data_IF_683374825141
#
_entry.id   IF_683374825141
#
_cell.length_a   1.000
_cell.length_b   1.000
_cell.length_c   1.000
_cell.angle_alpha   90.00
_cell.angle_beta   90.00
_cell.angle_gamma   90.00
#
_symmetry.space_group_name_H-M   'P 1'
#
loop_
_entity.id
_entity.type
_entity.pdbx_description
1 polymer ?
#
# COMPACT_ATOMS: atom_id res chain seq x y z
N UNK A 1 26.74 -48.68 -72.34
CA UNK A 1 26.76 -49.74 -71.68
C UNK A 1 26.29 -49.08 -70.35
N UNK A 2 24.58 -49.78 -69.99
CA UNK A 2 24.35 -50.53 -69.58
C UNK A 2 23.89 -50.49 -67.97
N UNK A 3 22.61 -50.81 -67.86
CA UNK A 3 21.36 -51.68 -67.92
C UNK A 3 20.78 -51.63 -67.24
N UNK A 4 19.05 -51.00 -67.64
CA UNK A 4 18.50 -51.48 -66.43
C UNK A 4 18.06 -52.98 -65.78
N UNK A 5 17.17 -53.39 -64.70
CA UNK A 5 16.81 -54.69 -63.60
C UNK A 5 16.01 -53.37 -62.44
N UNK A 6 14.32 -53.73 -62.46
CA UNK A 6 13.74 -54.35 -62.29
C UNK A 6 13.77 -54.96 -60.95
N UNK A 7 12.43 -54.94 -60.07
CA UNK A 7 11.05 -54.50 -60.04
C UNK A 7 10.87 -55.55 -58.68
N UNK A 8 9.68 -54.91 -57.76
CA UNK A 8 8.61 -55.40 -57.14
C UNK A 8 8.88 -55.32 -55.61
N UNK A 9 8.44 -54.91 -54.98
CA UNK A 9 7.36 -55.09 -53.62
C UNK A 9 7.71 -55.92 -52.41
N UNK A 10 7.67 -55.10 -50.99
CA UNK A 10 7.14 -55.66 -49.97
C UNK A 10 7.45 -54.74 -49.16
N UNK A 11 6.13 -54.06 -48.40
CA UNK A 11 5.71 -53.50 -47.12
C UNK A 11 6.81 -54.03 -45.95
N UNK A 12 7.25 -53.35 -44.69
CA UNK A 12 7.26 -53.27 -43.51
C UNK A 12 7.70 -51.86 -43.04
N UNK A 13 6.51 -51.44 -41.90
CA UNK A 13 6.51 -50.32 -41.55
C UNK A 13 7.87 -49.95 -40.73
N UNK A 14 8.17 -48.79 -40.89
CA UNK A 14 8.97 -47.65 -39.63
C UNK A 14 8.31 -46.53 -40.21
N UNK A 15 7.22 -46.59 -38.92
CA UNK A 15 6.96 -44.97 -38.39
C UNK A 15 8.54 -44.03 -37.49
N UNK A 16 8.97 -43.08 -38.37
CA UNK A 16 10.01 -41.93 -37.56
C UNK A 16 9.25 -40.90 -37.76
N UNK A 17 9.00 -39.79 -37.21
CA UNK A 17 8.93 -38.27 -37.02
C UNK A 17 8.56 -37.52 -38.50
N UNK A 18 7.91 -37.02 -38.40
CA UNK A 18 7.28 -36.20 -38.56
C UNK A 18 8.04 -34.78 -37.77
N UNK A 19 8.98 -34.26 -38.75
CA UNK A 19 9.96 -33.02 -38.23
C UNK A 19 9.11 -31.89 -39.01
N UNK A 20 8.28 -31.99 -37.91
CA UNK A 20 7.42 -30.37 -37.73
C UNK A 20 8.96 -29.65 -37.48
N UNK A 21 9.14 -28.60 -38.50
CA UNK A 21 10.31 -27.81 -38.42
C UNK A 21 9.47 -26.42 -37.92
N UNK A 22 9.48 -26.53 -36.50
CA UNK A 22 8.91 -25.25 -35.46
C UNK A 22 10.15 -24.65 -36.00
N UNK A 23 9.94 -23.65 -36.77
CA UNK A 23 11.03 -22.28 -36.31
C UNK A 23 11.41 -21.95 -35.23
N UNK A 24 12.18 -22.30 -34.75
CA UNK A 24 12.54 -21.53 -33.20
C UNK A 24 12.97 -20.25 -33.39
N UNK A 25 11.44 -19.30 -33.30
CA UNK A 25 11.85 -17.83 -32.97
C UNK A 25 12.49 -17.54 -31.64
N UNK A 26 13.70 -17.35 -31.91
CA UNK A 26 14.49 -16.63 -31.22
C UNK A 26 13.66 -15.37 -30.19
N UNK A 27 13.34 -16.02 -29.00
CA UNK A 27 12.12 -15.32 -28.37
C UNK A 27 13.08 -13.98 -28.06
N UNK A 28 12.65 -12.52 -28.74
CA UNK A 28 13.19 -11.66 -28.51
C UNK A 28 14.04 -11.73 -26.42
N UNK A 29 14.41 -11.04 -26.19
CA UNK A 29 15.15 -10.84 -25.32
C UNK A 29 14.42 -9.11 -24.74
N UNK A 30 14.04 -9.65 -23.56
CA UNK A 30 14.39 -8.04 -23.14
C UNK A 30 15.40 -6.62 -23.02
N UNK A 31 15.45 -5.51 -24.06
CA UNK A 31 16.71 -5.15 -24.05
C UNK A 31 16.50 -3.84 -23.90
N UNK A 32 18.35 -3.60 -23.82
CA UNK A 32 18.09 -2.00 -23.29
C UNK A 32 19.04 -1.26 -25.22
N UNK A 33 17.71 -0.33 -25.57
CA UNK A 33 17.69 0.36 -27.27
C UNK A 33 18.21 2.01 -26.76
N UNK A 34 19.03 2.49 -27.96
CA UNK A 34 19.15 3.98 -27.78
C UNK A 34 18.78 4.39 -29.47
N UNK A 35 18.49 5.50 -29.15
CA UNK A 35 18.64 6.33 -30.90
C UNK A 35 18.92 7.97 -30.18
N UNK A 36 18.41 8.54 -31.33
CA UNK A 36 18.83 10.29 -30.78
C UNK A 36 18.39 10.60 -30.10
N UNK A 37 17.13 10.33 -29.80
CA UNK A 37 16.28 10.84 -28.47
C UNK A 37 16.69 10.51 -26.90
N UNK A 38 17.07 9.44 -26.77
CA UNK A 38 17.41 8.71 -25.76
C UNK A 38 17.25 6.85 -25.55
N UNK A 39 17.36 6.89 -24.48
CA UNK A 39 17.20 5.33 -24.36
C UNK A 39 15.84 4.78 -23.95
N UNK A 40 15.46 3.48 -24.33
CA UNK A 40 14.37 3.00 -23.86
C UNK A 40 14.81 1.26 -23.63
N UNK A 41 13.82 0.66 -23.38
CA UNK A 41 13.85 -0.80 -22.50
C UNK A 41 12.92 -1.53 -23.32
N UNK A 42 13.50 -2.07 -24.55
CA UNK A 42 12.13 -3.07 -24.82
C UNK A 42 11.94 -4.56 -24.57
N UNK A 43 10.85 -5.02 -24.28
CA UNK A 43 10.43 -6.14 -23.54
C UNK A 43 10.46 -7.01 -25.20
N UNK A 44 10.22 -8.61 -24.50
CA UNK A 44 10.47 -9.39 -25.19
C UNK A 44 9.01 -9.30 -26.33
N UNK A 45 8.08 -8.66 -25.96
CA UNK A 45 6.68 -8.53 -26.74
C UNK A 45 6.74 -7.52 -27.68
N UNK A 46 7.62 -6.65 -27.69
CA UNK A 46 8.37 -5.75 -28.67
C UNK A 46 7.60 -4.28 -27.83
N UNK A 47 7.05 -4.11 -26.23
CA UNK A 47 6.49 -3.53 -25.69
C UNK A 47 7.53 -2.48 -24.79
N UNK A 48 7.00 -1.47 -24.56
CA UNK A 48 8.02 -0.46 -23.27
C UNK A 48 8.01 -0.06 -22.12
N UNK A 49 8.34 0.17 -21.40
CA UNK A 49 7.74 0.95 -20.39
C UNK A 49 7.34 2.22 -20.40
N UNK A 50 6.35 2.95 -20.35
CA UNK A 50 6.01 4.50 -20.26
C UNK A 50 5.42 4.87 -19.12
N UNK A 51 6.15 6.34 -18.87
CA UNK A 51 5.82 6.79 -17.59
C UNK A 51 5.91 6.02 -15.90
N UNK A 52 6.46 5.04 -16.36
CA UNK A 52 7.16 4.30 -15.59
C UNK A 52 8.18 3.58 -14.46
N UNK A 53 8.31 3.71 -13.59
CA UNK A 53 9.60 3.08 -13.08
C UNK A 53 9.75 1.35 -13.27
N UNK A 54 10.86 0.90 -14.02
CA UNK A 54 11.12 -0.24 -13.83
C UNK A 54 12.61 -0.87 -13.32
N UNK A 55 12.41 -1.87 -12.88
CA UNK A 55 13.81 -2.49 -12.29
C UNK A 55 14.40 -3.54 -13.41
N UNK A 56 15.98 -2.85 -13.56
CA UNK A 56 16.68 -3.59 -14.82
C UNK A 56 17.94 -3.87 -13.98
N UNK A 57 18.48 -5.05 -13.95
CA UNK A 57 19.53 -5.51 -13.52
C UNK A 57 19.88 -5.09 -12.16
N UNK A 58 18.87 -5.18 -10.92
CA UNK A 58 19.05 -4.43 -9.91
C UNK A 58 19.20 -3.16 -9.76
N UNK A 59 18.84 -2.52 -11.04
CA UNK A 59 18.53 -0.65 -10.40
C UNK A 59 17.36 -0.11 -11.07
N UNK A 60 17.01 0.68 -10.15
CA UNK A 60 16.19 0.94 -10.77
C UNK A 60 15.86 2.72 -11.84
N UNK A 61 15.14 2.50 -12.98
CA UNK A 61 14.87 3.08 -13.63
C UNK A 61 13.97 3.99 -13.68
N UNK A 62 13.17 4.84 -14.28
CA UNK A 62 12.18 5.72 -14.44
C UNK A 62 12.33 5.96 -16.54
N UNK A 63 10.64 5.85 -16.79
CA UNK A 63 10.69 5.97 -18.21
C UNK A 63 9.68 7.07 -18.39
N UNK A 64 10.11 7.75 -19.44
CA UNK A 64 9.25 8.88 -19.54
C UNK A 64 7.95 8.82 -20.22
N UNK A 65 6.90 9.67 -20.78
CA UNK A 65 5.12 9.00 -20.94
C UNK A 65 5.78 8.95 -22.64
N UNK A 66 6.87 8.60 -23.41
CA UNK A 66 6.82 8.20 -24.86
C UNK A 66 7.81 6.94 -24.89
N UNK A 67 8.50 7.00 -23.54
CA UNK A 67 8.96 5.42 -23.08
C UNK A 67 10.49 5.34 -23.20
N UNK A 68 11.15 7.04 -22.94
CA UNK A 68 12.92 6.92 -22.87
C UNK A 68 13.12 7.45 -21.28
N UNK A 69 13.83 6.35 -20.54
CA UNK A 69 14.95 6.63 -19.47
C UNK A 69 15.20 8.03 -19.61
N UNK A 70 14.57 8.83 -18.04
CA UNK A 70 15.01 9.36 -17.53
C UNK A 70 16.29 9.59 -16.59
N UNK A 71 17.10 10.72 -16.69
CA UNK A 71 18.58 10.51 -16.12
C UNK A 71 18.63 12.30 -15.59
N UNK A 72 19.28 12.62 -14.67
CA UNK A 72 20.37 12.96 -14.56
C UNK A 72 19.41 14.33 -13.51
N UNK A 73 17.81 13.96 -13.15
CA UNK A 73 16.88 14.59 -12.59
C UNK A 73 16.17 13.92 -11.39
N UNK A 74 15.06 14.56 -10.42
CA UNK A 74 14.83 14.20 -9.50
C UNK A 74 13.10 13.56 -10.37
N UNK A 75 12.61 12.31 -9.92
CA UNK A 75 11.25 12.01 -9.84
C UNK A 75 10.90 11.39 -8.34
N UNK A 76 9.58 12.91 -7.96
CA UNK A 76 9.24 12.76 -6.84
C UNK A 76 10.11 12.56 -5.73
N UNK A 77 10.47 11.75 -5.08
CA UNK A 77 11.67 12.03 -4.00
C UNK A 77 12.67 10.67 -4.18
N UNK A 78 12.84 10.75 -5.68
CA UNK A 78 13.84 9.77 -6.07
C UNK A 78 15.20 10.40 -6.92
N UNK A 79 16.24 10.89 -6.93
CA UNK A 79 17.35 11.37 -7.94
C UNK A 79 17.66 10.16 -8.87
N UNK A 80 17.62 10.45 -10.07
CA UNK A 80 18.10 9.38 -11.14
C UNK A 80 19.13 9.66 -11.29
N UNK A 81 20.54 9.08 -11.44
CA UNK A 81 21.71 9.85 -11.97
C UNK A 81 21.95 9.87 -13.40
N UNK A 82 23.39 9.81 -13.69
CA UNK A 82 23.67 9.80 -14.79
C UNK A 82 23.56 8.88 -15.91
N UNK A 83 23.53 7.69 -15.05
CA UNK A 83 23.73 6.64 -16.11
C UNK A 83 21.62 6.12 -16.10
N UNK A 84 20.86 6.82 -15.77
CA UNK A 84 19.74 6.94 -15.15
C UNK A 84 18.95 5.65 -14.23
N UNK A 85 20.05 5.35 -13.60
CA UNK A 85 19.71 4.34 -12.53
C UNK A 85 19.43 5.47 -11.31
N UNK A 86 18.69 4.83 -10.37
CA UNK A 86 17.72 5.70 -8.93
C UNK A 86 19.14 5.20 -8.34
N UNK A 87 19.63 6.89 -7.45
CA UNK A 87 20.60 6.85 -6.62
C UNK A 87 19.97 6.16 -5.16
N UNK A 88 21.16 5.52 -4.71
CA UNK A 88 20.86 4.95 -3.18
C UNK A 88 21.89 5.17 -2.58
N UNK A 89 21.39 5.55 -0.72
CA UNK A 89 22.30 5.63 -0.26
C UNK A 89 23.40 6.62 -0.19
N UNK A 90 23.47 7.81 -0.40
CA UNK A 90 24.56 8.53 -1.44
C UNK A 90 24.18 10.22 -1.21
N UNK A 91 24.50 11.01 -1.71
CA UNK A 91 24.77 12.54 -2.01
C UNK A 91 23.94 12.37 -3.12
N UNK A 92 23.19 13.23 -3.76
CA UNK A 92 22.83 13.50 -5.19
C UNK A 92 23.69 14.99 -5.03
N UNK A 93 23.68 14.96 -7.08
CA UNK A 93 24.68 16.32 -7.27
C UNK A 93 24.55 17.36 -6.96
N UNK A 94 23.19 18.06 -6.40
CA UNK A 94 22.50 19.34 -6.27
C UNK A 94 22.60 19.11 -4.53
N UNK A 95 22.99 18.56 -3.82
CA UNK A 95 23.59 18.19 -2.72
C UNK A 95 22.80 17.62 -1.76
N UNK A 96 21.74 17.07 -1.69
CA UNK A 96 20.77 16.07 -0.91
C UNK A 96 20.96 14.84 -0.91
N UNK A 97 20.72 14.27 0.61
CA UNK A 97 21.21 12.68 0.45
C UNK A 97 19.53 12.12 0.31
N UNK A 98 19.95 10.92 -0.61
CA UNK A 98 18.82 9.85 -0.63
C UNK A 98 19.37 8.62 0.60
N UNK A 99 18.09 8.25 1.03
CA UNK A 99 18.32 6.99 1.92
C UNK A 99 18.57 5.65 1.09
N UNK A 100 19.03 4.67 2.39
CA UNK A 100 18.74 3.08 0.95
C UNK A 100 17.93 2.80 0.41
N UNK A 101 16.85 3.12 0.68
CA UNK A 101 15.60 3.56 -0.52
C UNK A 101 15.79 3.94 -1.58
N UNK A 102 16.71 5.28 -2.00
CA UNK A 102 16.63 5.80 -2.85
C UNK A 102 16.16 7.26 -2.33
N UNK A 103 14.89 7.37 -1.62
CA UNK A 103 13.95 8.22 -0.95
C UNK A 103 15.17 9.07 -0.65
N UNK A 104 14.85 10.53 -0.81
CA UNK A 104 15.41 12.05 -0.14
C UNK A 104 14.95 12.33 1.15
N UNK A 105 16.02 12.26 1.93
CA UNK A 105 15.58 12.66 3.25
C UNK A 105 15.99 13.80 3.60
N UNK A 106 14.66 14.90 4.01
CA UNK A 106 14.81 16.37 4.67
C UNK A 106 15.74 16.15 5.93
N UNK A 107 16.61 17.15 5.94
CA UNK A 107 17.51 17.61 7.12
C UNK A 107 18.78 16.70 7.17
N UNK A 108 19.47 15.81 6.34
CA UNK A 108 20.27 15.56 6.23
C UNK A 108 21.35 16.23 5.24
N UNK A 109 21.81 17.48 5.42
CA UNK A 109 22.65 18.23 5.12
C UNK A 109 24.31 17.90 5.50
N UNK A 110 25.13 17.02 5.18
CA UNK A 110 26.52 17.35 5.72
C UNK A 110 26.84 17.53 7.04
N UNK A 111 26.34 16.43 7.97
CA UNK A 111 27.56 17.05 9.01
C UNK A 111 28.70 15.93 9.09
N UNK A 112 29.89 16.51 8.89
CA UNK A 112 30.97 15.84 8.87
C UNK A 112 31.10 16.35 10.18
N UNK A 113 31.10 14.70 10.87
CA UNK A 113 31.68 14.58 12.47
C UNK A 113 33.36 14.22 12.39
N UNK A 114 33.87 15.50 12.71
CA UNK A 114 35.19 15.24 12.68
C UNK A 114 35.33 15.12 14.42
N UNK A 115 35.17 13.60 15.11
CA UNK A 115 35.80 13.03 16.55
C UNK A 115 36.73 13.62 16.79
N UNK A 116 36.70 14.89 17.69
CA UNK A 116 37.30 15.13 18.86
C UNK A 116 36.95 14.73 20.07
N UNK A 117 37.64 14.00 20.64
CA UNK A 117 37.57 13.15 22.05
C UNK A 117 37.50 14.31 23.02
N UNK A 118 36.62 14.25 24.25
CA UNK A 118 36.99 14.37 26.21
C UNK A 118 37.41 15.70 26.57
N UNK A 119 36.61 16.24 27.69
CA UNK A 119 36.91 16.96 28.29
C UNK A 119 35.35 17.29 29.24
N UNK A 120 35.31 16.39 30.64
CA UNK A 120 34.76 16.84 31.66
C UNK A 120 34.59 18.25 31.94
N UNK A 121 33.63 18.77 32.46
CA UNK A 121 32.83 20.05 32.73
C UNK A 121 32.14 20.08 34.59
N UNK A 122 33.00 20.21 35.39
CA UNK A 122 32.84 20.51 36.62
C UNK A 122 32.79 22.25 36.93
N UNK A 123 31.25 22.42 37.18
CA UNK A 123 30.59 23.38 37.50
C UNK A 123 30.89 24.37 38.12
N UNK A 124 31.63 25.44 37.97
CA UNK A 124 31.96 26.93 38.86
C UNK A 124 31.63 28.17 38.81
N UNK A 125 31.20 29.13 39.27
CA UNK A 125 30.38 29.92 39.11
C UNK A 125 31.98 31.50 39.17
N UNK A 126 31.16 32.85 38.80
CA UNK A 126 31.80 33.78 39.57
C UNK A 126 32.72 35.06 38.35
N UNK A 127 31.97 35.61 38.56
CA UNK A 127 32.63 36.90 38.12
C UNK A 127 33.99 37.57 36.81
N UNK A 128 33.66 38.78 36.24
CA UNK A 128 35.00 40.10 36.26
C UNK A 128 35.58 40.05 35.20
N UNK A 129 34.73 41.30 34.30
CA UNK A 129 35.48 42.69 33.96
C UNK A 129 36.50 42.38 32.97
N UNK A 130 36.06 43.41 31.18
CA UNK A 130 38.01 43.65 31.13
C UNK A 130 37.90 43.39 30.12
N UNK A 131 37.66 44.69 29.43
CA UNK A 131 38.36 45.29 28.08
C UNK A 131 39.45 44.88 27.41
N UNK A 132 40.04 44.99 26.34
CA UNK A 132 40.74 45.34 25.06
C UNK A 132 41.16 45.14 24.06
N UNK A 133 40.57 45.66 22.55
CA UNK A 133 41.65 45.81 21.93
C UNK A 133 42.67 44.88 21.21
N UNK A 134 42.66 45.00 19.76
CA UNK A 134 44.03 44.70 18.67
C UNK A 134 44.17 43.38 18.38
N UNK A 135 45.21 44.14 16.94
CA UNK A 135 46.25 43.58 15.83
C UNK A 135 45.57 42.09 15.34
N UNK A 136 45.09 42.16 13.93
CA UNK A 136 46.42 42.89 13.26
C UNK A 136 47.49 41.84 12.40
N UNK A 137 47.15 41.57 11.17
CA UNK A 137 48.08 41.49 10.10
C UNK A 137 48.50 39.90 10.26
N UNK A 138 48.81 39.85 8.84
CA UNK A 138 50.01 39.17 7.66
C UNK A 138 49.46 37.30 7.75
N UNK A 139 49.77 36.58 6.22
CA UNK A 139 50.29 37.09 4.98
C UNK A 139 51.10 35.87 4.94
N UNK A 140 50.52 35.64 3.94
CA UNK A 140 51.72 35.22 2.55
C UNK A 140 52.18 33.86 3.07
N UNK A 141 52.53 33.09 1.71
CA UNK A 141 53.67 31.97 1.04
C UNK A 141 52.97 30.80 0.97
N UNK A 142 52.79 29.93 -0.15
CA UNK A 142 53.50 29.84 -1.09
C UNK A 142 53.69 28.37 -1.68
N UNK A 143 53.23 27.67 -2.40
CA UNK A 143 53.53 27.76 -3.99
C UNK A 143 54.32 26.00 -3.55
N UNK A 144 54.48 25.42 -4.65
CA UNK A 144 54.84 24.15 -5.41
C UNK A 144 54.80 22.83 -5.11
N UNK A 145 54.12 22.29 -5.59
CA UNK A 145 55.02 21.13 -6.84
C UNK A 145 55.76 19.95 -6.26
N UNK A 146 55.67 18.91 -6.96
CA UNK A 146 55.17 18.51 -8.32
C UNK A 146 55.62 17.24 -8.57
N UNK A 147 54.83 15.83 -9.52
CA UNK A 147 55.52 14.76 -9.86
C UNK A 147 55.03 13.18 -8.80
N UNK A 148 55.19 12.77 -9.38
CA UNK A 148 54.41 11.65 -10.57
C UNK A 148 55.65 10.29 -10.54
N UNK A 149 54.85 9.45 -10.66
CA UNK A 149 54.85 8.19 -11.77
C UNK A 149 55.72 7.32 -10.38
N UNK A 150 55.73 5.72 -10.53
CA UNK A 150 55.06 4.66 -11.59
C UNK A 150 55.74 3.76 -10.75
N UNK A 151 55.00 2.77 -11.20
CA UNK A 151 55.20 1.10 -11.05
C UNK A 151 55.38 0.25 -10.39
N UNK A 152 55.22 -1.37 -10.42
CA UNK A 152 55.89 -2.58 -9.20
C UNK A 152 54.84 -3.42 -9.04
N UNK A 153 54.80 -4.80 -10.41
CA UNK A 153 54.43 -5.82 -9.84
C UNK A 153 55.34 -7.12 -9.18
N UNK A 154 54.25 -7.51 -8.50
CA UNK A 154 55.45 -9.53 -7.87
C UNK A 154 54.68 -9.08 -6.54
N UNK A 155 54.14 -10.39 -6.32
CA UNK A 155 54.60 -11.95 -6.90
C UNK A 155 54.03 -12.64 -5.53
N UNK A 156 53.11 -13.31 -6.58
CA UNK A 156 53.28 -15.60 -5.34
C UNK A 156 53.47 -15.66 -3.92
N UNK A 157 52.42 -16.25 -3.82
CA UNK A 157 52.39 -17.72 -3.47
C UNK A 157 52.36 -18.17 -1.59
N UNK A 158 51.40 -19.22 -1.14
CA UNK A 158 51.77 -20.23 -1.28
C UNK A 158 51.46 -20.28 0.63
N UNK A 159 50.50 -21.82 0.73
CA UNK A 159 50.19 -22.47 1.79
C UNK A 159 49.43 -22.03 3.29
N UNK A 160 48.48 -22.77 3.50
CA UNK A 160 47.99 -24.19 3.62
C UNK A 160 48.21 -24.85 4.98
N UNK A 161 46.82 -25.07 5.48
CA UNK A 161 46.76 -25.55 7.53
C UNK A 161 45.48 -26.00 7.38
N UNK A 162 45.26 -26.92 7.98
CA UNK A 162 43.88 -27.74 8.01
C UNK A 162 43.94 -27.31 9.50
N UNK A 163 42.37 -27.43 10.64
CA UNK A 163 41.96 -28.41 10.98
C UNK A 163 41.46 -28.04 12.25
N UNK A 164 39.86 -29.01 12.66
CA UNK A 164 39.07 -29.17 13.54
C UNK A 164 39.49 -28.65 15.06
N UNK A 165 38.55 -28.70 15.53
CA UNK A 165 37.04 -29.64 15.96
C UNK A 165 36.48 -28.95 17.47
N UNK A 166 35.74 -29.71 17.80
CA UNK A 166 35.04 -28.99 19.17
C UNK A 166 34.01 -28.30 19.55
N UNK A 167 32.62 -28.65 19.81
CA UNK A 167 31.88 -29.31 20.08
C UNK A 167 31.60 -29.76 21.56
N UNK A 168 30.03 -28.97 22.05
CA UNK A 168 29.21 -29.66 22.79
C UNK A 168 28.11 -28.71 22.93
N UNK A 169 26.66 -29.42 22.99
CA UNK A 169 26.28 -30.64 23.53
C UNK A 169 25.51 -30.22 24.94
N UNK A 170 24.37 -29.72 24.94
CA UNK A 170 23.39 -30.61 25.83
C UNK A 170 22.11 -30.48 25.46
N UNK A 171 21.04 -31.94 26.05
CA UNK A 171 20.03 -32.25 25.35
C UNK A 171 19.44 -33.20 27.21
N UNK A 172 18.33 -32.74 27.48
CA UNK A 172 17.57 -33.45 27.98
C UNK A 172 16.01 -32.65 27.91
N UNK A 173 15.21 -33.67 27.42
CA UNK A 173 14.49 -34.71 27.42
C UNK A 173 13.18 -34.61 28.70
N UNK A 174 12.24 -34.63 28.63
CA UNK A 174 11.21 -36.07 27.71
C UNK A 174 9.81 -36.17 28.04
N UNK A 175 8.80 -36.09 27.52
CA UNK A 175 7.45 -36.79 27.88
C UNK A 175 6.34 -36.90 26.83
N UNK A 176 6.49 -37.92 26.47
CA UNK A 176 5.17 -38.41 25.51
C UNK A 176 3.84 -39.12 25.99
N UNK A 177 2.67 -39.16 24.90
CA UNK A 177 1.25 -39.60 24.87
C UNK A 177 1.13 -39.50 23.97
N UNK A 178 0.66 -40.81 23.53
CA UNK A 178 -0.32 -41.24 22.05
C UNK A 178 -1.29 -42.40 22.88
N UNK A 179 -2.59 -41.79 22.44
CA UNK A 179 -3.66 -42.67 22.36
C UNK A 179 -4.76 -42.08 22.41
N UNK A 180 -6.24 -41.99 21.39
CA UNK A 180 -6.43 -42.94 20.30
C UNK A 180 -8.25 -43.14 19.88
N UNK A 181 -8.11 -42.77 19.06
CA UNK A 181 -9.57 -42.86 18.03
C UNK A 181 -10.93 -43.22 18.91
N UNK A 182 -11.99 -42.27 18.33
CA UNK A 182 -12.97 -42.29 18.36
C UNK A 182 -14.23 -40.84 17.58
N UNK A 183 -14.15 -41.27 16.58
CA UNK A 183 -16.06 -40.74 15.94
C UNK A 183 -17.21 -40.38 17.00
N UNK A 184 -18.08 -39.61 16.92
CA UNK A 184 -19.08 -39.55 16.43
C UNK A 184 -20.42 -38.26 16.51
N UNK A 185 -21.11 -37.97 15.72
CA UNK A 185 -21.97 -36.74 15.16
C UNK A 185 -22.42 -36.32 16.40
N UNK A 186 -23.14 -34.78 16.23
CA UNK A 186 -24.21 -34.27 16.44
C UNK A 186 -24.65 -34.24 17.91
N UNK A 187 -24.69 -32.78 18.32
CA UNK A 187 -25.65 -31.93 19.20
C UNK A 187 -25.57 -30.43 19.50
N UNK A 188 -26.16 -29.68 19.32
CA UNK A 188 -26.32 -28.25 19.80
C UNK A 188 -26.29 -28.56 21.33
N UNK A 189 -25.76 -27.13 21.93
CA UNK A 189 -26.87 -27.14 23.31
C UNK A 189 -25.78 -25.20 23.69
N UNK A 190 -26.66 -24.46 23.09
CA UNK A 190 -26.68 -23.04 23.83
C UNK A 190 -26.60 -23.26 25.09
N UNK A 191 -25.71 -22.06 25.79
CA UNK A 191 -26.71 -21.47 27.37
C UNK A 191 -26.37 -19.86 27.01
N UNK A 192 -27.35 -19.17 27.36
CA UNK A 192 -27.99 -18.07 27.57
C UNK A 192 -26.94 -17.30 28.33
N UNK A 193 -26.79 -15.83 28.16
CA UNK A 193 -26.89 -15.22 29.04
C UNK A 193 -28.29 -13.43 28.63
N UNK A 194 -28.66 -13.98 29.32
CA UNK A 194 -30.19 -12.85 29.12
C UNK A 194 -29.90 -11.10 29.03
N UNK A 195 -30.13 -10.59 27.96
CA UNK A 195 -31.39 -9.24 28.60
C UNK A 195 -32.14 -9.18 27.33
N UNK A 196 -33.09 -8.61 28.10
CA UNK A 196 -34.55 -8.96 27.16
C UNK A 196 -34.99 -7.39 26.70
N UNK A 197 -35.58 -7.10 25.95
CA UNK A 197 -36.85 -6.26 25.89
C UNK A 197 -37.60 -6.21 25.02
N UNK A 198 -39.46 -7.01 25.07
CA UNK A 198 -40.32 -6.91 24.30
C UNK A 198 -40.97 -6.09 23.61
N UNK A 199 -41.64 -6.25 22.81
CA UNK A 199 -42.33 -5.92 22.05
C UNK A 199 -43.78 -6.54 22.18
N UNK A 200 -44.86 -5.43 22.05
CA UNK A 200 -46.08 -6.29 21.75
C UNK A 200 -46.79 -5.64 20.11
N UNK A 201 -46.77 -6.39 19.60
CA UNK A 201 -47.24 -6.56 17.87
C UNK A 201 -49.24 -5.84 18.16
N UNK A 202 -49.86 -5.00 17.53
CA UNK A 202 -50.96 -4.64 17.86
C UNK A 202 -51.09 -4.76 15.67
N UNK A 203 -51.91 -5.63 15.35
CA UNK A 203 -52.34 -5.45 14.21
C UNK A 203 -53.98 -4.11 13.90
N UNK A 204 -54.07 -3.48 12.63
CA UNK A 204 -55.50 -3.22 12.32
C UNK A 204 -55.17 -2.39 10.86
N UNK A 205 -55.91 -3.19 9.74
CA UNK A 205 -56.07 -2.59 8.61
C UNK A 205 -57.76 -1.94 8.44
N UNK A 206 -57.36 -0.46 7.79
CA UNK A 206 -58.36 0.11 7.29
C UNK A 206 -57.50 0.83 6.12
N UNK A 207 -58.65 1.01 5.25
CA UNK A 207 -58.59 1.00 4.24
C UNK A 207 -58.62 3.15 4.03
N UNK A 208 -58.34 3.66 2.77
CA UNK A 208 -58.48 5.01 2.83
C UNK A 208 -59.33 5.27 2.15
N UNK A 209 -60.31 6.77 2.16
CA UNK A 209 -61.08 7.22 1.28
C UNK A 209 -60.37 8.64 0.88
N UNK A 210 -60.51 9.14 -0.18
CA UNK A 210 -60.23 10.04 -1.49
C UNK A 210 -60.99 11.41 -0.73
N UNK A 211 -61.06 12.41 -0.35
CA UNK A 211 -62.16 13.76 -0.91
C UNK A 211 -60.85 15.05 -0.21
N UNK A 212 -61.25 15.59 -1.94
CA UNK A 212 -61.22 17.49 -1.54
C UNK A 212 -61.81 17.70 -0.44
N UNK A 213 -61.34 19.32 -0.15
CA UNK A 213 -62.06 20.59 -0.19
C UNK A 213 -61.33 21.66 0.28
N UNK A 214 -61.12 22.73 -0.20
CA UNK A 214 -60.58 23.81 0.13
C UNK A 214 -61.55 25.05 0.83
N UNK A 215 -60.42 25.94 1.29
CA UNK A 215 -61.40 27.12 2.20
C UNK A 215 -61.79 27.02 3.34
N UNK A 216 -61.28 27.55 4.58
CA UNK A 216 -61.60 29.22 5.13
C UNK A 216 -60.46 29.84 6.32
N UNK A 217 -59.48 30.55 6.05
CA UNK A 217 -59.36 31.25 7.48
C UNK A 217 -60.06 32.34 8.01
N UNK A 218 -60.41 32.27 9.35
CA UNK A 218 -60.78 33.72 10.00
C UNK A 218 -58.90 33.93 11.28
N UNK A 219 -59.51 35.42 10.94
CA UNK A 219 -58.42 35.89 12.25
C UNK A 219 -59.12 35.78 13.43
N UNK A 220 -58.88 36.40 14.13
CA UNK A 220 -58.97 36.69 15.94
C UNK A 220 -58.20 36.27 16.94
N UNK A 221 -57.75 36.96 17.93
CA UNK A 221 -56.85 36.79 18.79
C UNK A 221 -57.48 36.84 20.32
N UNK A 222 -56.37 36.08 21.43
CA UNK A 222 -56.52 36.42 22.32
C UNK A 222 -57.40 35.51 23.35
N UNK A 223 -56.62 34.96 23.96
CA UNK A 223 -57.45 34.02 25.45
C UNK A 223 -56.53 33.24 26.04
N UNK A 224 -55.35 32.69 26.92
CA UNK A 224 -53.87 31.74 27.85
C UNK A 224 -55.04 30.72 28.51
N UNK A 225 -54.94 29.47 27.96
CA UNK A 225 -55.02 28.66 28.68
C UNK A 225 -53.77 27.61 28.51
N UNK A 226 -52.83 27.61 29.91
CA UNK A 226 -51.35 26.75 29.98
C UNK A 226 -51.56 25.46 28.76
N UNK A 227 -51.33 25.10 28.40
CA UNK A 227 -51.31 23.44 27.93
C UNK A 227 -49.78 22.95 27.53
N UNK A 228 -49.31 22.37 28.52
CA UNK A 228 -47.49 21.69 28.31
C UNK A 228 -47.91 20.80 27.05
N UNK A 229 -47.55 21.42 26.08
CA UNK A 229 -47.48 20.73 24.85
C UNK A 229 -45.70 20.77 25.20
N UNK A 230 -45.25 18.83 25.00
CA UNK A 230 -44.17 18.76 24.66
C UNK A 230 -43.29 19.31 24.05
N UNK A 231 -41.68 19.85 24.33
CA UNK A 231 -41.11 20.64 23.52
C UNK A 231 -40.82 20.14 21.87
N UNK A 232 -41.84 20.58 21.00
CA UNK A 232 -41.00 20.47 19.61
C UNK A 232 -39.55 20.74 19.22
N UNK A 233 -38.59 19.75 19.62
CA UNK A 233 -37.42 19.94 19.85
C UNK A 233 -37.60 20.32 17.89
N UNK A 234 -37.25 21.53 17.04
CA UNK A 234 -37.23 22.21 15.99
C UNK A 234 -35.78 21.61 15.29
N UNK A 235 -36.31 20.20 14.41
CA UNK A 235 -35.40 19.66 13.55
C UNK A 235 -34.14 20.90 13.25
N UNK A 236 -32.94 20.54 14.27
CA UNK A 236 -31.99 21.00 13.41
C UNK A 236 -31.18 20.77 12.01
N UNK A 237 -31.26 21.57 11.51
CA UNK A 237 -30.99 21.32 9.99
C UNK A 237 -29.74 20.32 9.78
N UNK A 238 -30.20 19.03 9.52
CA UNK A 238 -28.96 17.73 9.49
C UNK A 238 -28.33 18.40 8.92
N UNK A 239 -26.99 18.50 8.96
CA UNK A 239 -26.13 18.73 7.49
C UNK A 239 -25.37 17.08 6.76
N UNK A 240 -25.34 17.69 5.99
CA UNK A 240 -24.98 16.53 4.45
C UNK A 240 -24.19 14.85 5.04
N UNK A 241 -23.27 15.60 6.33
CA UNK A 241 -22.66 14.48 6.84
C UNK A 241 -23.00 13.92 7.89
N UNK A 242 -24.54 14.29 8.56
CA UNK A 242 -24.61 13.27 9.70
C UNK A 242 -26.13 12.50 8.64
N UNK A 243 -26.89 13.24 7.57
CA UNK A 243 -27.36 11.88 6.56
C UNK A 243 -27.20 11.12 6.15
N UNK A 244 -25.96 11.34 5.23
CA UNK A 244 -25.22 10.40 4.68
C UNK A 244 -24.21 9.07 6.41
N UNK A 245 -23.92 9.81 7.00
CA UNK A 245 -23.66 8.83 8.14
C UNK A 245 -24.45 8.02 8.36
N UNK A 246 -25.99 8.55 8.78
CA UNK A 246 -26.77 7.91 9.50
C UNK A 246 -28.07 6.93 8.64
N UNK A 247 -27.68 7.19 7.64
CA UNK A 247 -28.35 6.51 5.63
C UNK A 247 -27.27 5.07 5.63
N UNK A 248 -25.69 5.59 6.22
CA UNK A 248 -25.05 4.59 5.76
C UNK A 248 -25.45 3.31 6.92
N UNK A 249 -24.97 3.92 8.20
CA UNK A 249 -25.19 2.75 9.32
C UNK A 249 -26.68 2.19 9.36
N UNK A 250 -27.88 2.87 8.58
CA UNK A 250 -28.97 1.98 8.61
C UNK A 250 -28.68 1.05 7.50
N UNK A 251 -27.33 0.75 7.16
CA UNK A 251 -27.39 -0.05 5.77
C UNK A 251 -26.06 -1.36 6.53
N UNK A 252 -26.07 -1.40 8.09
CA UNK A 252 -24.91 -2.04 8.33
C UNK A 252 -23.78 -1.47 8.80
N UNK A 253 -23.62 -0.63 8.70
CA UNK A 253 -21.84 0.08 8.75
C UNK A 253 -22.13 0.95 10.33
N UNK A 254 -20.34 0.34 10.72
CA UNK A 254 -20.13 0.96 11.85
C UNK A 254 -20.04 2.72 11.55
N UNK A 255 -20.09 3.28 12.44
CA UNK A 255 -20.04 5.15 12.61
C UNK A 255 -18.77 5.23 11.80
N UNK A 256 -17.50 4.54 12.18
CA UNK A 256 -16.58 4.70 11.81
C UNK A 256 -15.79 4.28 10.53
N UNK A 257 -16.63 3.53 10.31
CA UNK A 257 -16.56 3.42 8.56
C UNK A 257 -17.20 4.28 7.63
N UNK A 258 -18.48 4.56 8.10
CA UNK A 258 -19.69 5.87 7.30
C UNK A 258 -18.53 7.03 7.09
N UNK A 259 -18.09 7.01 8.61
CA UNK A 259 -17.65 8.99 8.57
C UNK A 259 -16.18 8.96 7.87
N UNK A 260 -15.40 7.63 7.48
CA UNK A 260 -14.10 7.31 7.31
C UNK A 260 -14.35 7.52 5.49
N UNK A 261 -15.05 6.82 5.16
CA UNK A 261 -15.82 7.04 3.77
C UNK A 261 -16.32 8.21 3.45
N UNK A 262 -17.32 8.95 4.14
CA UNK A 262 -17.67 10.37 3.89
C UNK A 262 -16.53 11.17 3.74
N UNK A 263 -15.49 11.10 4.76
CA UNK A 263 -14.11 12.10 4.93
C UNK A 263 -13.17 12.09 3.97
N UNK A 264 -13.14 10.59 3.31
CA UNK A 264 -12.25 10.55 1.97
C UNK A 264 -13.05 11.55 0.99
N UNK A 265 -14.14 11.10 0.73
CA UNK A 265 -15.06 11.36 -0.30
C UNK A 265 -15.17 13.28 -0.23
N UNK A 266 -15.41 14.06 0.94
CA UNK A 266 -15.68 14.96 1.18
C UNK A 266 -13.89 15.42 1.04
N UNK A 267 -13.13 14.87 1.41
CA UNK A 267 -11.91 15.55 0.87
C UNK A 267 -11.50 15.58 -0.55
N UNK A 268 -12.25 14.29 -1.29
CA UNK A 268 -11.67 14.18 -2.98
C UNK A 268 -12.68 15.68 -3.34
N UNK A 269 -13.78 15.75 -2.82
CA UNK A 269 -14.68 16.70 -3.55
C UNK A 269 -14.16 18.23 -2.83
N UNK A 270 -13.53 17.99 -1.93
CA UNK A 270 -12.69 19.89 -1.80
C UNK A 270 -11.70 20.07 -3.24
N UNK A 271 -10.68 18.87 -3.63
CA UNK A 271 -10.23 18.75 -4.80
C UNK A 271 -11.03 19.02 -6.09
N UNK A 272 -12.18 19.07 -6.13
CA UNK A 272 -12.73 18.84 -7.51
C UNK A 272 -12.83 17.78 -8.41
N UNK A 273 -12.78 16.77 -7.11
CA UNK A 273 -12.57 15.52 -7.63
C UNK A 273 -14.11 14.57 -7.45
N UNK A 274 -14.71 13.76 -8.35
CA UNK A 274 -15.83 13.42 -8.15
C UNK A 274 -15.42 12.65 -6.89
N UNK A 275 -16.74 12.38 -6.31
CA UNK A 275 -16.80 11.44 -5.19
C UNK A 275 -16.85 9.70 -5.57
N UNK A 276 -15.87 8.70 -5.04
CA UNK A 276 -16.16 7.39 -5.42
C UNK A 276 -17.19 6.47 -4.58
N UNK A 277 -17.56 5.51 -5.24
CA UNK A 277 -18.83 5.02 -4.86
C UNK A 277 -18.11 3.89 -3.20
N UNK A 278 -19.46 3.57 -2.90
CA UNK A 278 -18.55 2.45 -1.36
C UNK A 278 -19.06 0.88 -1.82
N UNK A 279 -18.04 0.42 -2.25
CA UNK A 279 -18.00 -0.97 -2.40
C UNK A 279 -18.20 -1.90 -1.51
N UNK A 280 -19.44 -2.63 -1.35
CA UNK A 280 -19.72 -4.07 -0.47
C UNK A 280 -18.20 -4.76 -0.33
N UNK A 281 -17.77 -5.74 -1.39
CA UNK A 281 -16.85 -6.09 -1.63
C UNK A 281 -15.43 -6.02 -1.01
N UNK A 282 -14.95 -4.65 -1.03
CA UNK A 282 -14.12 -4.05 -1.07
C UNK A 282 -14.71 -3.62 0.68
N UNK A 283 -15.11 -3.36 1.29
CA UNK A 283 -15.53 -3.08 2.47
C UNK A 283 -15.19 -4.45 3.22
N UNK A 284 -15.90 -5.59 2.91
CA UNK A 284 -15.58 -6.85 3.61
C UNK A 284 -13.93 -7.53 3.33
N UNK A 285 -12.87 -7.39 2.14
CA UNK A 285 -11.85 -7.34 2.64
C UNK A 285 -11.60 -6.49 3.42
N UNK A 286 -11.95 -4.87 3.11
CA UNK A 286 -10.86 -4.06 4.55
C UNK A 286 -11.53 -4.83 5.80
N UNK A 287 -12.88 -4.97 5.80
CA UNK A 287 -12.82 -5.59 7.47
C UNK A 287 -11.95 -6.61 7.64
N UNK A 288 -11.80 -7.90 6.93
CA UNK A 288 -11.00 -9.05 6.88
C UNK A 288 -9.20 -8.75 7.46
N UNK A 289 -9.06 -7.71 6.53
CA UNK A 289 -7.67 -7.29 6.89
C UNK A 289 -7.53 -6.21 8.08
N UNK A 290 -8.22 -5.60 8.84
CA UNK A 290 -8.48 -4.61 10.02
C UNK A 290 -8.55 -5.92 10.95
N UNK A 291 -9.15 -6.66 11.03
CA UNK A 291 -9.33 -7.88 12.02
C UNK A 291 -7.86 -8.64 12.14
N UNK A 292 -7.45 -8.96 11.12
CA UNK A 292 -6.26 -9.89 10.61
C UNK A 292 -5.49 -8.85 11.45
N UNK A 293 -4.82 -7.43 11.23
CA UNK A 293 -3.87 -6.42 11.10
C UNK A 293 -4.06 -6.22 13.01
N UNK A 294 -5.04 -6.37 13.68
CA UNK A 294 -5.28 -6.11 14.90
C UNK A 294 -4.96 -7.22 15.74
N UNK A 295 -5.31 -8.53 15.34
CA UNK A 295 -4.91 -9.87 16.45
C UNK A 295 -3.77 -10.38 16.17
N UNK A 296 -3.16 -10.19 14.20
CA UNK A 296 -1.54 -11.15 14.06
C UNK A 296 -0.76 -10.17 13.73
N UNK A 297 -0.66 -8.88 13.73
CA UNK A 297 0.09 -8.07 13.35
C UNK A 297 0.86 -8.76 12.52
N UNK A 298 0.82 -8.97 11.15
CA UNK A 298 1.19 -9.78 9.80
C UNK A 298 2.32 -8.58 9.42
N UNK A 299 2.03 -7.16 9.71
CA UNK A 299 3.71 -6.45 9.46
C UNK A 299 4.62 -6.85 10.34
N UNK A 300 4.87 -7.83 10.99
CA UNK A 300 5.92 -7.99 12.16
C UNK A 300 6.57 -9.34 11.76
N UNK A 301 6.02 -9.57 10.28
CA UNK A 301 6.49 -11.30 10.05
C UNK A 301 7.30 -11.23 9.25
N UNK A 302 8.42 -12.18 8.75
CA UNK A 302 9.41 -12.23 7.58
C UNK A 302 9.04 -12.87 6.90
N UNK A 303 10.01 -12.57 5.52
CA UNK A 303 9.30 -13.52 4.42
C UNK A 303 10.38 -14.46 4.41
N UNK A 304 10.46 -15.61 3.12
CA UNK A 304 11.81 -16.52 3.41
C UNK A 304 13.15 -15.98 3.02
N UNK A 305 12.98 -14.65 2.69
CA UNK A 305 14.38 -13.96 2.34
C UNK A 305 14.88 -13.34 3.92
N UNK A 306 14.52 -13.52 5.05
CA UNK A 306 14.65 -12.67 6.01
C UNK A 306 13.83 -10.87 5.82
N UNK A 307 13.45 -10.59 5.07
CA UNK A 307 12.66 -9.58 4.88
C UNK A 307 11.45 -9.43 5.49
N UNK A 308 11.52 -7.52 6.20
CA UNK A 308 9.84 -7.52 7.13
C UNK A 308 9.33 -7.29 6.65
N UNK A 309 8.19 -7.93 6.63
CA UNK A 309 6.57 -7.14 5.93
C UNK A 309 6.37 -5.34 6.43
N UNK A 310 5.19 -5.08 5.82
CA UNK A 310 4.97 -3.72 6.23
C UNK A 310 3.68 -4.10 6.47
N UNK A 311 2.75 -2.83 6.52
CA UNK A 311 1.05 -2.98 6.96
C UNK A 311 0.08 -3.35 5.71
N UNK A 312 0.96 -3.97 4.52
CA UNK A 312 -0.01 -4.19 3.30
C UNK A 312 -0.01 -6.03 3.79
N UNK A 313 0.62 -6.27 4.56
CA UNK A 313 0.93 -7.91 4.69
C UNK A 313 -0.09 -8.61 4.97
N UNK A 314 -0.52 -9.96 5.23
CA UNK A 314 -1.67 -10.49 5.19
C UNK A 314 -0.91 -12.00 6.42
N UNK A 315 -1.44 -11.95 7.34
CA UNK A 315 -1.13 -13.49 8.36
C UNK A 315 -2.18 -14.75 7.45
N UNK A 316 -1.50 -15.90 8.02
CA UNK A 316 -1.77 -17.06 7.67
C UNK A 316 -2.82 -17.33 8.49
N UNK A 317 -3.88 -16.74 8.92
CA UNK A 317 -5.18 -16.72 9.77
C UNK A 317 -5.98 -17.09 9.23
N UNK A 318 -5.94 -16.74 8.02
CA UNK A 318 -7.73 -16.55 7.26
C UNK A 318 -8.28 -17.64 6.02
N UNK A 319 -9.07 -17.23 4.98
CA UNK A 319 -9.14 -17.88 4.25
C UNK A 319 -8.42 -17.78 3.01
N UNK A 320 -7.33 -16.50 3.44
CA UNK A 320 -6.81 -16.07 2.15
C UNK A 320 -5.23 -16.41 2.04
N UNK A 321 -4.94 -16.31 0.95
CA UNK A 321 -3.42 -16.52 0.54
C UNK A 321 -2.51 -15.86 1.38
N UNK A 322 -1.23 -16.44 2.39
CA UNK A 322 -0.72 -15.29 3.44
C UNK A 322 0.21 -14.47 2.44
N UNK A 323 0.75 -13.32 3.13
CA UNK A 323 1.73 -12.45 2.63
C UNK A 323 2.68 -12.00 3.20
N UNK A 324 3.83 -11.85 3.36
CA UNK A 324 4.79 -10.87 3.60
C UNK A 324 4.83 -9.57 3.13
N UNK A 325 3.97 -8.82 2.65
CA UNK A 325 4.18 -7.66 1.98
C UNK A 325 5.91 -7.01 2.44
N UNK A 326 6.76 -7.39 0.97
CA UNK A 326 8.22 -6.37 1.62
C UNK A 326 7.95 -4.50 0.75
N UNK A 327 8.83 -4.27 1.20
CA UNK A 327 9.26 -2.69 0.63
C UNK A 327 9.97 -3.23 -0.70
N UNK A 328 10.13 -4.05 -1.35
CA UNK A 328 10.58 -4.12 -2.52
C UNK A 328 9.24 -5.04 -3.28
N UNK A 329 7.80 -4.81 -2.88
CA UNK A 329 7.01 -4.96 -3.69
C UNK A 329 7.14 -6.34 -4.16
N UNK A 330 7.72 -7.06 -3.66
CA UNK A 330 7.80 -8.43 -4.33
C UNK A 330 6.30 -9.28 -4.62
N UNK A 331 5.59 -9.14 -3.48
CA UNK A 331 4.52 -10.18 -3.56
C UNK A 331 3.50 -9.15 -3.48
N UNK A 332 3.56 -8.22 -4.52
CA UNK A 332 2.46 -7.44 -5.33
C UNK A 332 1.06 -7.81 -5.83
N UNK A 333 1.70 -9.02 -6.60
CA UNK A 333 -0.16 -9.49 -6.99
C UNK A 333 -0.65 -10.53 -6.07
N UNK A 334 -0.08 -10.75 -4.90
CA UNK A 334 -1.31 -11.83 -3.75
C UNK A 334 -1.46 -10.63 -2.89
N UNK A 335 -1.22 -9.55 -2.75
CA UNK A 335 -1.84 -8.31 -1.94
C UNK A 335 -3.08 -8.10 -2.84
N UNK A 336 -3.00 -7.60 -4.53
CA UNK A 336 -3.94 -6.95 -5.20
C UNK A 336 -5.15 -8.16 -5.57
N UNK A 337 -4.88 -9.45 -5.27
CA UNK A 337 -5.82 -10.53 -5.74
C UNK A 337 -6.81 -10.64 -4.08
N UNK A 338 -6.34 -9.90 -2.90
CA UNK A 338 -7.34 -10.55 -1.85
C UNK A 338 -8.74 -10.07 -2.54
N UNK A 339 -9.15 -9.30 -2.74
CA UNK A 339 -10.68 -9.24 -3.03
C UNK A 339 -11.14 -10.33 -3.97
N UNK A 340 -10.73 -10.74 -4.58
CA UNK A 340 -10.84 -12.25 -5.71
C UNK A 340 -10.85 -13.57 -4.71
N UNK A 341 -9.94 -13.64 -3.63
CA UNK A 341 -9.99 -14.33 -2.51
C UNK A 341 -11.21 -14.35 -1.39
N UNK A 342 -11.36 -13.02 -1.14
CA UNK A 342 -12.20 -12.94 0.04
C UNK A 342 -13.72 -12.86 -0.38
N UNK A 343 -13.95 -12.25 -1.89
CA UNK A 343 -15.36 -11.90 -2.18
C UNK A 343 -15.54 -12.22 -3.27
N UNK A 344 -16.65 -11.56 -3.73
CA UNK A 344 -16.93 -11.96 -5.84
C UNK A 344 -16.69 -10.95 -6.15
N UNK A 345 -15.53 -9.83 -5.71
CA UNK A 345 -14.91 -8.86 -6.52
C UNK A 345 -14.39 -9.57 -7.74
N UNK A 346 -14.36 -9.31 -8.92
CA UNK A 346 -12.85 -9.79 -10.07
C UNK A 346 -11.98 -9.15 -10.25
N UNK A 347 -12.02 -7.98 -10.32
CA UNK A 347 -10.59 -6.87 -10.07
C UNK A 347 -9.87 -7.11 -9.17
N UNK A 348 -8.64 -6.42 -9.37
CA UNK A 348 -7.35 -6.44 -8.16
C UNK A 348 -8.13 -5.55 -7.46
N UNK A 349 -7.75 -5.46 -6.24
CA UNK A 349 -7.88 -4.21 -5.34
C UNK A 349 -6.55 -3.79 -4.92
N UNK A 350 -6.55 -2.46 -4.70
CA UNK A 350 -5.13 -1.50 -3.75
C UNK A 350 -5.76 -0.73 -2.57
N UNK A 351 -4.39 -0.69 -2.10
CA UNK A 351 -4.75 -0.71 -0.80
C UNK A 351 -3.99 0.33 -0.08
N UNK A 352 -4.43 1.48 0.44
CA UNK A 352 -3.39 2.25 2.06
C UNK A 352 -4.00 1.81 3.18
N UNK A 353 -3.02 1.71 3.58
CA UNK A 353 -3.18 1.41 5.44
C UNK A 353 -2.62 2.55 6.55
N UNK A 354 -3.13 2.46 7.46
CA UNK A 354 -2.78 3.35 8.17
C UNK A 354 -3.01 2.64 10.34
N UNK A 355 -1.81 3.01 10.48
CA UNK A 355 -1.47 2.33 12.19
C UNK A 355 -1.55 3.42 12.92
N UNK A 356 -1.88 3.40 13.79
CA UNK A 356 -1.83 4.13 14.93
C UNK A 356 -1.85 3.12 16.03
N UNK A 357 -0.93 3.84 17.47
CA UNK A 357 -0.37 3.10 18.69
C UNK A 357 -1.76 2.78 19.74
N UNK A 358 -2.69 3.98 19.09
CA UNK A 358 -3.67 3.87 20.01
C UNK A 358 -5.07 3.60 19.25
N UNK A 359 -6.79 3.91 19.60
CA UNK A 359 -7.47 3.63 18.87
C UNK A 359 -7.57 4.50 17.92
N UNK A 360 -7.10 4.49 16.19
CA UNK A 360 -7.56 5.55 15.43
C UNK A 360 -8.75 6.02 14.84
N UNK A 361 -8.82 7.28 14.69
CA UNK A 361 -9.90 8.01 14.39
C UNK A 361 -9.87 8.57 12.92
N UNK A 362 -11.21 8.15 12.17
CA UNK A 362 -11.31 8.90 10.85
C UNK A 362 -10.81 9.81 10.46
N UNK A 363 -10.37 10.94 11.60
CA UNK A 363 -9.79 11.93 11.44
C UNK A 363 -8.21 12.07 11.51
N UNK A 364 -7.83 11.02 12.43
CA UNK A 364 -6.18 10.52 12.28
C UNK A 364 -5.97 9.39 11.00
N UNK A 365 -6.61 8.83 10.35
CA UNK A 365 -6.58 8.32 9.66
C UNK A 365 -6.47 8.69 7.78
N UNK A 366 -7.37 9.69 7.61
CA UNK A 366 -7.84 10.35 6.72
C UNK A 366 -6.23 11.44 6.72
N UNK A 367 -5.86 12.32 8.20
CA UNK A 367 -4.75 13.10 8.11
C UNK A 367 -3.41 12.36 7.70
N UNK A 368 -3.08 11.05 7.70
CA UNK A 368 -1.87 10.44 7.84
C UNK A 368 -1.97 10.27 6.41
N UNK A 369 -2.50 9.51 5.91
CA UNK A 369 -3.15 9.46 4.43
C UNK A 369 -2.84 10.91 3.30
N UNK A 370 -3.42 11.80 3.41
CA UNK A 370 -2.94 13.12 3.21
C UNK A 370 -1.73 13.68 3.16
N UNK A 371 -1.04 13.57 4.17
CA UNK A 371 0.43 13.95 4.27
C UNK A 371 1.44 12.46 3.87
N UNK A 372 1.03 11.63 3.18
CA UNK A 372 1.85 10.94 2.50
C UNK A 372 1.92 11.35 0.85
N UNK A 373 2.59 11.75 0.64
CA UNK A 373 1.88 11.66 -1.07
C UNK A 373 1.70 10.56 -1.57
N UNK A 374 1.88 9.32 -1.83
CA UNK A 374 1.47 8.01 -1.89
C UNK A 374 0.30 8.32 -1.71
N UNK A 375 0.19 8.06 -0.68
CA UNK A 375 -1.12 6.91 0.00
C UNK A 375 -2.55 8.97 -0.60
N UNK A 376 -2.05 9.79 -0.59
CA UNK A 376 -2.99 11.03 -1.21
C UNK A 376 -3.17 10.86 -2.55
N UNK A 377 -2.19 10.14 -2.99
CA UNK A 377 -2.16 9.95 -4.68
C UNK A 377 -3.42 8.91 -5.12
N UNK A 378 -3.18 7.81 -4.55
CA UNK A 378 -4.28 6.81 -4.58
C UNK A 378 -5.42 7.52 -4.30
N UNK A 379 -5.84 7.66 -3.11
CA UNK A 379 -6.68 8.81 -2.51
C UNK A 379 -7.53 9.72 -3.20
N UNK A 380 -6.59 10.17 -3.96
CA UNK A 380 -7.45 11.45 -4.96
C UNK A 380 -7.10 11.01 -6.61
N UNK A 381 -7.48 9.26 -6.84
CA UNK A 381 -7.05 9.17 -7.67
C UNK A 381 -6.02 9.44 -9.37
N UNK A 382 -5.12 9.85 -8.77
CA UNK A 382 -4.21 10.55 -9.46
C UNK A 382 -3.05 9.13 -10.29
N UNK A 383 -2.53 10.30 -11.09
CA UNK A 383 -1.61 9.30 -12.16
C UNK A 383 -2.42 8.29 -12.89
N UNK A 384 -1.72 6.71 -12.41
CA UNK A 384 -1.77 5.70 -12.76
C UNK A 384 -2.86 5.19 -11.99
N UNK A 385 -3.84 6.01 -10.67
CA UNK A 385 -5.12 5.43 -10.44
C UNK A 385 -6.03 6.54 -10.70
N UNK A 386 -5.95 7.17 -11.95
CA UNK A 386 -7.20 7.41 -12.49
C UNK A 386 -8.49 6.67 -12.75
N UNK A 387 -8.41 5.17 -12.94
CA UNK A 387 -9.18 4.06 -13.31
C UNK A 387 -10.14 3.80 -12.07
N UNK A 388 -9.44 4.20 -10.94
CA UNK A 388 -10.31 3.74 -9.90
C UNK A 388 -11.39 5.03 -9.81
N UNK A 389 -12.56 3.82 -9.42
CA UNK A 389 -14.14 4.49 -9.46
C UNK A 389 -14.72 4.05 -8.14
N UNK A 390 -14.63 3.26 -7.06
CA UNK A 390 -14.95 2.39 -5.93
C UNK A 390 -13.85 2.20 -4.91
N UNK A 391 -14.11 2.37 -3.76
CA UNK A 391 -13.58 1.89 -2.36
C UNK A 391 -14.42 1.29 -1.28
N UNK A 392 -13.45 0.49 -0.82
CA UNK A 392 -14.39 -0.08 0.49
C UNK A 392 -13.03 0.33 1.23
N UNK A 393 -14.12 0.28 3.06
CA UNK A 393 -13.21 1.05 3.92
C UNK A 393 -13.41 -0.11 5.07
N UNK A 394 -12.07 0.05 6.10
CA UNK A 394 -12.29 -0.52 7.67
C UNK A 394 -11.99 -0.05 8.52
N UNK A 395 -11.48 0.22 9.96
CA UNK A 395 -11.07 0.98 10.77
C UNK A 395 -11.29 0.96 12.22
N UNK A 396 -10.58 -0.10 12.91
CA UNK A 396 -11.22 -0.72 14.38
C UNK A 396 -9.89 -0.81 15.19
N UNK A 397 -9.56 -0.68 16.15
CA UNK A 397 -8.43 -0.70 16.93
C UNK A 397 -7.33 0.22 16.70
N UNK A 398 -6.09 -0.27 16.11
CA UNK A 398 -4.96 0.27 15.92
C UNK A 398 -5.12 0.77 14.32
N UNK A 399 -5.68 -0.11 13.63
CA UNK A 399 -5.63 0.42 12.09
C UNK A 399 -7.01 0.69 11.57
N UNK A 400 -6.62 1.40 10.00
CA UNK A 400 -7.43 1.81 9.55
C UNK A 400 -6.61 1.35 7.81
N UNK A 401 -7.73 0.76 7.32
CA UNK A 401 -7.39 0.10 5.17
C UNK A 401 -8.69 0.51 4.99
N UNK A 402 -8.14 0.77 3.16
CA UNK A 402 -9.18 1.62 2.37
C UNK A 402 -8.65 1.20 0.88
N UNK A 403 -9.27 -0.30 0.65
CA UNK A 403 -9.34 -0.68 -0.62
C UNK A 403 -10.06 0.09 -1.86
N UNK A 404 -8.89 -0.18 -3.18
CA UNK A 404 -10.12 0.77 -4.24
C UNK A 404 -9.58 -0.56 -5.08
N UNK A 405 -10.75 -0.16 -6.01
CA UNK A 405 -10.90 -0.70 -7.47
C UNK A 405 -11.20 -0.14 -8.71
N UNK A 406 -11.23 -0.32 -9.58
CA UNK A 406 -11.74 0.14 -11.20
C UNK A 406 -12.88 -0.37 -11.42
N UNK A 407 -13.25 -2.10 -11.10
CA UNK A 407 -13.99 -2.75 -11.66
C UNK A 407 -15.66 -2.75 -10.64
N UNK A 408 -16.63 -3.08 -11.50
CA UNK A 408 -18.16 -3.28 -11.09
C UNK A 408 -17.91 -4.54 -9.91
N UNK A 409 -18.53 -3.99 -8.71
CA UNK A 409 -18.57 -4.73 -7.73
C UNK A 409 -20.17 -5.83 -8.07
N UNK A 410 -19.82 -6.91 -7.56
CA UNK A 410 -21.08 -7.88 -7.92
C UNK A 410 -21.81 -7.94 -6.58
N UNK A 411 -20.97 -7.62 -5.50
CA UNK A 411 -22.36 -7.60 -4.61
C UNK A 411 -22.76 -6.17 -4.29
N UNK A 412 -22.39 -5.21 -4.84
CA UNK A 412 -23.23 -3.95 -5.12
C UNK A 412 -22.45 -2.43 -4.08
N UNK A 413 -23.13 -1.85 -4.21
CA UNK A 413 -22.65 -0.63 -3.37
C UNK A 413 -24.42 0.16 -2.05
N UNK A 414 -23.04 0.64 -1.13
CA UNK A 414 -24.30 1.30 -0.47
C UNK A 414 -24.31 2.69 -1.04
N UNK A 415 -25.43 2.75 -1.32
CA UNK A 415 -25.89 3.58 -2.34
C UNK A 415 -26.58 5.02 -1.38
N UNK A 416 -26.14 5.79 -1.03
CA UNK A 416 -27.04 6.91 -0.09
C UNK A 416 -27.96 7.90 -1.31
N UNK A 417 -29.43 8.15 -1.12
CA UNK A 417 -29.87 9.19 -1.90
C UNK A 417 -29.46 10.67 -1.52
N UNK A 418 -29.06 11.60 -2.83
CA UNK A 418 -28.65 12.68 -2.48
C UNK A 418 -27.15 12.57 -2.67
N UNK A 419 -26.53 11.98 -2.43
CA UNK A 419 -24.90 11.31 -2.45
C UNK A 419 -24.55 10.96 -3.63
N UNK A 420 -23.92 12.07 -4.83
CA UNK A 420 -23.70 11.42 -5.98
C UNK A 420 -22.20 11.05 -6.05
N UNK A 421 -21.81 9.74 -6.73
CA UNK A 421 -20.94 9.24 -6.62
C UNK A 421 -20.88 8.54 -7.82
N UNK A 422 -19.17 8.28 -8.36
CA UNK A 422 -19.18 7.51 -9.27
C UNK A 422 -18.99 6.00 -9.40
N UNK A 423 -19.33 5.46 -10.31
CA UNK A 423 -19.08 3.74 -10.29
C UNK A 423 -18.93 3.71 -11.58
N UNK A 424 -18.22 2.31 -11.83
CA UNK A 424 -17.05 1.49 -12.83
C UNK A 424 -18.41 1.28 -13.67
#
# INVERSE_FOLDING_TARGET
>A
MNLFKRLMCSVSAVAVSAFLVIPVMAANEAQWKRNDKGWWYEEADGSYPTNAWKLIKDKWYYFDGIGYMVENRWIGNYYLGADGAMLVNTSTPDGYYVDATGKWVEGVGNTVNISKTSGSGTKRSSLGGGSSRSGGSGGSGGSRRSGGGSSGSGGSSRRGGDSSGSGSGYSSGSGVGTAGSTGNTTASNNTAGNNNNTTPSVNNNVTVPSGNNTVVIPSGNTGNNTVTIPNTTTPAVSTQETQVIEALKAMGLTEKEAKLYYKINAYRESLGLPKLSFSKSLTEVARAHVRDSNTYTPENQVDSRGIKGNLHSWSANGSWTPVVYTSDHHYMYDMWSKPREITNYTGNGYEISAKYSGMISPETALNLWKNSPGHNQVMSTQGMWSDLKTMGVSIDGGYAHVWFGSDADPDGYYDVANYDVIHP
#
